data_IF_957783223429
#
_entry.id   IF_957783223429
#
_cell.length_a   1.000
_cell.length_b   1.000
_cell.length_c   1.000
_cell.angle_alpha   90.00
_cell.angle_beta   90.00
_cell.angle_gamma   90.00
#
_symmetry.space_group_name_H-M   'P 1'
#
loop_
_entity.id
_entity.type
_entity.pdbx_description
1 polymer ?
#
# COMPACT_ATOMS: atom_id res chain seq x y z
N UNK A 1 -33.39 58.04 -23.71
CA UNK A 1 -32.27 57.10 -23.73
C UNK A 1 -31.60 57.05 -22.34
N UNK A 2 -32.44 55.60 -21.97
CA UNK A 2 -31.09 54.71 -21.49
C UNK A 2 -31.98 53.44 -20.72
N UNK A 3 -31.80 52.23 -21.46
CA UNK A 3 -31.99 51.05 -21.31
C UNK A 3 -31.43 50.44 -19.66
N UNK A 4 -32.35 49.45 -18.80
CA UNK A 4 -31.99 48.91 -17.96
C UNK A 4 -30.94 47.77 -18.36
N UNK A 5 -29.69 48.34 -18.18
CA UNK A 5 -28.64 46.41 -18.61
C UNK A 5 -28.62 45.96 -17.54
N UNK A 6 -28.88 44.67 -17.44
CA UNK A 6 -28.74 43.77 -16.30
C UNK A 6 -27.27 42.87 -16.53
N UNK A 7 -26.62 43.36 -16.22
CA UNK A 7 -25.03 43.44 -16.05
C UNK A 7 -25.10 41.84 -15.47
N UNK A 8 -24.96 41.00 -15.69
CA UNK A 8 -25.00 39.35 -15.13
C UNK A 8 -22.95 39.49 -14.82
N UNK A 9 -22.51 39.69 -13.85
CA UNK A 9 -21.16 39.92 -13.74
C UNK A 9 -20.98 37.84 -13.48
N UNK A 10 -19.64 37.38 -14.30
CA UNK A 10 -20.16 35.82 -14.38
C UNK A 10 -18.73 35.99 -13.63
N UNK A 11 -18.60 35.85 -12.68
CA UNK A 11 -17.27 35.13 -10.97
C UNK A 11 -16.69 33.98 -12.23
N UNK A 12 -15.88 33.96 -13.08
CA UNK A 12 -15.13 32.78 -13.15
C UNK A 12 -13.75 32.35 -12.18
N UNK A 13 -14.71 31.69 -11.26
CA UNK A 13 -13.65 30.70 -9.85
C UNK A 13 -12.90 29.80 -11.22
N UNK A 14 -11.82 30.26 -11.26
CA UNK A 14 -10.60 29.22 -12.23
C UNK A 14 -9.53 28.71 -11.14
N UNK A 15 -10.77 26.86 -10.78
CA UNK A 15 -9.72 26.37 -9.68
C UNK A 15 -8.77 25.94 -10.44
N UNK A 16 -7.65 26.26 -9.85
CA UNK A 16 -6.47 25.74 -10.42
C UNK A 16 -6.06 24.00 -10.14
N UNK A 17 -5.87 23.02 -10.97
CA UNK A 17 -5.66 22.12 -11.17
C UNK A 17 -4.28 21.52 -10.42
N UNK A 18 -4.69 21.13 -8.74
CA UNK A 18 -3.69 20.59 -7.66
C UNK A 18 -3.42 19.15 -8.62
N UNK A 19 -2.02 19.26 -9.49
CA UNK A 19 -1.58 18.23 -9.80
C UNK A 19 -1.19 17.12 -8.82
N UNK A 20 -1.75 16.28 -8.52
CA UNK A 20 -1.26 14.85 -7.50
C UNK A 20 -0.29 14.13 -8.16
N UNK A 21 1.02 14.99 -7.51
CA UNK A 21 1.95 14.53 -7.52
C UNK A 21 2.46 12.95 -6.85
N UNK A 22 1.88 11.63 -7.33
CA UNK A 22 1.83 10.23 -6.47
C UNK A 22 3.52 10.36 -6.01
N UNK A 23 4.09 10.52 -5.00
CA UNK A 23 4.90 9.91 -3.98
C UNK A 23 4.71 8.70 -3.76
N UNK A 24 5.16 7.81 -3.93
CA UNK A 24 4.89 6.77 -3.10
C UNK A 24 5.74 6.47 -1.71
N UNK A 25 4.84 6.42 -1.09
CA UNK A 25 5.71 6.26 0.41
C UNK A 25 6.70 5.50 1.14
N UNK A 26 7.83 6.53 1.67
CA UNK A 26 9.27 6.15 1.57
C UNK A 26 9.07 5.28 3.41
N UNK A 27 8.87 3.74 3.27
CA UNK A 27 9.10 2.88 4.06
C UNK A 27 10.29 2.52 4.98
N UNK A 28 10.32 3.17 6.01
CA UNK A 28 11.63 2.65 6.82
C UNK A 28 11.07 1.88 8.42
N UNK A 29 11.99 1.25 8.16
CA UNK A 29 11.32 -0.04 9.57
C UNK A 29 11.72 0.65 10.77
N UNK A 30 10.28 0.50 11.25
CA UNK A 30 10.32 1.39 12.85
C UNK A 30 11.22 0.79 13.82
N UNK A 31 12.27 -0.43 13.78
CA UNK A 31 12.78 -0.90 15.08
C UNK A 31 13.82 -1.69 14.15
N UNK A 32 14.34 -1.98 15.43
CA UNK A 32 15.54 -2.88 15.14
C UNK A 32 15.07 -4.52 14.73
N UNK A 33 14.30 -4.29 14.96
CA UNK A 33 12.93 -5.79 14.89
C UNK A 33 13.61 -6.69 13.58
N UNK A 34 13.72 -7.99 13.27
CA UNK A 34 14.02 -8.00 12.07
C UNK A 34 12.52 -8.41 10.89
N UNK A 35 11.35 -8.88 12.10
CA UNK A 35 10.34 -8.06 11.57
C UNK A 35 10.01 -6.75 10.37
N UNK A 36 10.40 -5.54 11.52
CA UNK A 36 10.75 -4.96 10.87
C UNK A 36 11.46 -4.27 9.40
N UNK A 37 12.24 -5.75 9.19
CA UNK A 37 13.04 -5.48 8.07
C UNK A 37 12.46 -6.58 6.60
N UNK A 38 11.84 -7.02 7.62
CA UNK A 38 10.72 -7.80 6.57
C UNK A 38 9.89 -7.02 5.89
N UNK A 39 8.97 -6.22 6.71
CA UNK A 39 7.97 -5.33 6.43
C UNK A 39 8.42 -4.86 5.32
N UNK A 40 9.27 -3.76 5.85
CA UNK A 40 9.87 -3.18 4.76
C UNK A 40 10.07 -4.01 3.44
N UNK A 41 11.17 -4.93 3.74
CA UNK A 41 11.74 -6.53 2.45
C UNK A 41 10.68 -6.53 1.10
N UNK A 42 9.42 -6.88 2.04
CA UNK A 42 8.26 -7.00 1.29
C UNK A 42 7.26 -5.75 0.33
N UNK A 43 7.58 -5.24 0.78
CA UNK A 43 6.93 -3.41 0.28
C UNK A 43 8.15 -3.13 -1.12
N UNK A 44 8.77 -3.73 -0.90
CA UNK A 44 10.03 -3.37 -2.43
C UNK A 44 9.74 -3.76 -3.90
N UNK A 45 8.55 -4.79 -3.07
CA UNK A 45 8.50 -6.10 -4.30
C UNK A 45 9.46 -7.17 -4.78
N UNK A 46 10.16 -7.49 -4.16
CA UNK A 46 11.28 -8.17 -4.51
C UNK A 46 10.93 -9.61 -3.96
N UNK A 47 10.41 -10.67 -4.47
CA UNK A 47 10.77 -11.81 -4.08
C UNK A 47 11.88 -12.90 -4.11
N UNK A 48 12.95 -12.19 -4.54
CA UNK A 48 14.33 -12.57 -4.08
C UNK A 48 15.05 -11.78 -2.95
N UNK A 49 14.88 -10.26 -2.66
CA UNK A 49 15.52 -10.02 -1.67
C UNK A 49 14.50 -10.48 -0.17
N UNK A 50 13.19 -10.52 -0.51
CA UNK A 50 12.22 -11.56 0.74
C UNK A 50 12.96 -12.79 0.73
N UNK A 51 12.81 -13.62 -0.05
CA UNK A 51 12.83 -14.77 0.32
C UNK A 51 14.59 -14.93 0.98
N UNK A 52 15.38 -14.10 0.48
CA UNK A 52 16.64 -14.10 1.14
C UNK A 52 16.98 -13.38 2.74
N UNK A 53 16.08 -12.52 3.15
CA UNK A 53 15.46 -11.90 4.24
C UNK A 53 15.06 -12.41 5.59
N UNK A 54 14.08 -13.54 4.87
CA UNK A 54 13.14 -15.08 5.50
C UNK A 54 14.13 -15.56 5.83
N UNK A 55 15.40 -16.63 4.83
CA UNK A 55 16.24 -17.46 5.36
C UNK A 55 17.30 -16.68 6.20
N UNK A 56 17.92 -15.57 6.27
CA UNK A 56 18.86 -14.97 6.98
C UNK A 56 18.19 -14.82 8.21
N UNK A 57 16.82 -14.33 8.62
CA UNK A 57 15.76 -14.67 9.77
C UNK A 57 15.55 -15.79 10.00
N UNK A 58 15.64 -17.09 9.90
CA UNK A 58 15.38 -18.29 9.58
C UNK A 58 13.77 -18.10 9.93
N UNK A 59 13.01 -17.48 9.53
CA UNK A 59 11.79 -17.56 9.02
C UNK A 59 11.00 -18.37 8.08
N UNK A 60 10.10 -18.80 8.47
CA UNK A 60 9.32 -19.64 7.36
C UNK A 60 7.67 -18.60 6.70
N UNK A 61 8.03 -18.87 5.66
CA UNK A 61 6.42 -18.24 4.96
C UNK A 61 5.60 -18.27 5.96
N UNK A 62 4.83 -19.25 6.66
CA UNK A 62 4.18 -19.84 7.45
C UNK A 62 4.11 -19.26 8.55
N UNK A 63 5.05 -19.01 9.36
CA UNK A 63 5.30 -17.70 10.51
C UNK A 63 5.28 -16.18 10.01
N UNK A 64 5.76 -16.11 8.75
CA UNK A 64 5.41 -14.70 8.84
C UNK A 64 3.82 -14.53 7.85
N UNK A 65 3.17 -15.69 7.09
CA UNK A 65 1.72 -15.05 7.06
C UNK A 65 1.00 -14.74 8.47
N UNK A 66 1.26 -16.00 9.12
CA UNK A 66 0.19 -15.76 10.30
C UNK A 66 0.65 -14.74 11.72
N UNK A 67 1.83 -14.55 11.96
CA UNK A 67 2.31 -13.91 12.78
C UNK A 67 3.67 -12.46 13.07
N UNK A 68 3.31 -11.91 11.46
CA UNK A 68 3.94 -10.52 11.25
C UNK A 68 3.24 -9.61 10.93
N UNK A 69 2.89 -8.44 11.52
CA UNK A 69 1.81 -7.30 11.32
C UNK A 69 2.98 -6.30 11.32
N UNK A 70 2.55 -5.45 9.85
CA UNK A 70 3.20 -4.25 10.08
C UNK A 70 2.79 -3.03 9.38
N UNK A 71 2.77 -2.02 10.62
CA UNK A 71 2.44 -1.03 10.75
C UNK A 71 0.37 -1.45 11.38
N UNK A 72 0.21 -2.42 12.11
CA UNK A 72 -0.53 -2.90 12.69
C UNK A 72 -1.25 -3.72 11.51
N UNK A 73 -1.50 -3.95 10.38
CA UNK A 73 -2.06 -4.86 9.66
C UNK A 73 -1.35 -6.04 9.50
N UNK A 74 -1.66 -7.10 9.20
CA UNK A 74 -1.01 -8.34 8.72
C UNK A 74 -0.48 -8.31 7.22
N UNK A 75 0.97 -8.29 7.46
CA UNK A 75 2.16 -8.36 6.67
C UNK A 75 1.14 -8.40 5.00
N UNK A 76 0.17 -9.62 4.65
CA UNK A 76 -0.52 -9.86 3.49
C UNK A 76 -1.64 -8.70 2.61
N UNK A 77 -2.07 -7.63 3.56
CA UNK A 77 -2.85 -6.83 3.60
C UNK A 77 -1.87 -5.76 3.45
N UNK A 78 -0.57 -5.29 4.19
CA UNK A 78 0.32 -4.23 4.11
C UNK A 78 1.37 -4.18 2.64
N UNK A 79 1.67 -5.49 2.14
CA UNK A 79 1.86 -5.61 1.12
C UNK A 79 0.75 -5.37 -0.23
N UNK A 80 -0.57 -5.86 0.06
CA UNK A 80 -1.89 -5.59 -1.28
C UNK A 80 -1.54 -3.89 -0.93
N UNK A 81 -0.95 -3.00 -0.21
CA UNK A 81 -1.83 -1.55 -0.08
C UNK A 81 -0.33 -0.83 -0.55
N UNK A 82 1.31 -1.62 0.00
CA UNK A 82 2.25 -0.68 -0.21
C UNK A 82 3.43 -1.10 -0.71
N UNK A 83 3.17 -2.44 -1.69
CA UNK A 83 4.44 -3.18 -2.39
C UNK A 83 4.02 -2.48 -3.60
N UNK A 84 5.51 -2.37 -3.85
CA UNK A 84 5.17 -2.33 -5.68
C UNK A 84 4.97 -3.37 -6.35
N UNK A 85 4.82 -4.87 -5.87
CA UNK A 85 4.39 -6.05 -6.63
C UNK A 85 3.59 -7.08 -5.87
N UNK A 86 2.45 -6.69 -5.29
CA UNK A 86 1.92 -7.22 -4.02
C UNK A 86 1.48 -8.11 -4.62
N UNK A 87 0.74 -8.83 -5.58
CA UNK A 87 0.10 -10.27 -6.43
C UNK A 87 2.15 -11.31 -6.11
N UNK A 88 3.00 -10.52 -6.33
CA UNK A 88 3.97 -11.64 -6.57
C UNK A 88 4.23 -11.69 -5.15
N UNK A 89 4.57 -11.03 -4.26
CA UNK A 89 5.06 -10.51 -3.13
C UNK A 89 4.09 -11.86 -2.19
N UNK A 90 2.41 -11.93 -1.90
CA UNK A 90 1.40 -11.76 -1.54
C UNK A 90 1.12 -13.56 -1.99
N UNK A 91 1.63 -13.96 -3.17
CA UNK A 91 2.10 -15.27 -3.74
C UNK A 91 2.67 -16.28 -3.61
N UNK A 92 4.38 -15.16 -3.23
CA UNK A 92 5.08 -15.64 -2.34
C UNK A 92 5.29 -16.41 -0.72
N UNK A 93 4.60 -15.12 0.09
CA UNK A 93 4.40 -15.60 1.24
C UNK A 93 3.05 -16.42 1.67
N UNK A 94 1.99 -16.39 1.14
CA UNK A 94 0.89 -17.20 1.12
C UNK A 94 1.13 -18.82 0.60
N UNK A 95 2.44 -19.07 0.00
CA UNK A 95 2.47 -20.10 -1.08
C UNK A 95 2.15 -20.59 -2.14
N UNK A 96 1.38 -19.51 -2.57
CA UNK A 96 0.22 -19.78 -3.81
C UNK A 96 -0.83 -19.42 -3.82
N UNK A 97 -1.64 -18.80 -2.48
CA UNK A 97 -2.92 -19.32 -2.20
C UNK A 97 -3.38 -17.58 -2.26
N UNK A 98 -2.73 -16.66 -2.17
CA UNK A 98 -3.57 -15.58 -2.48
C UNK A 98 -4.19 -15.14 -3.61
N UNK A 99 -5.21 -14.47 -3.18
CA UNK A 99 -6.61 -14.16 -4.32
C UNK A 99 -7.11 -13.18 -4.21
N UNK A 100 -6.49 -12.31 -4.70
CA UNK A 100 -6.45 -10.82 -4.63
C UNK A 100 -8.22 -10.10 -4.46
N UNK A 101 -9.00 -10.63 -5.10
CA UNK A 101 -10.40 -10.27 -4.97
C UNK A 101 -10.90 -10.38 -3.85
N UNK A 102 -10.37 -11.74 -2.99
CA UNK A 102 -11.17 -12.08 -1.87
C UNK A 102 -10.54 -11.44 -0.35
N UNK A 103 -9.60 -11.24 -0.76
CA UNK A 103 -8.53 -10.34 0.43
C UNK A 103 -9.07 -8.79 0.73
N UNK A 104 -8.86 -7.95 -0.19
CA UNK A 104 -9.44 -6.93 -0.16
C UNK A 104 -10.92 -6.46 0.23
N UNK A 105 -11.81 -7.34 -0.15
CA UNK A 105 -12.67 -7.28 -0.14
C UNK A 105 -13.50 -7.53 1.33
N UNK A 106 -12.54 -8.27 2.18
CA UNK A 106 -12.42 -8.51 3.68
C UNK A 106 -12.21 -7.34 4.55
N UNK A 107 -11.79 -6.53 3.66
CA UNK A 107 -10.64 -5.42 4.25
C UNK A 107 -11.50 -3.52 4.38
N UNK A 108 -12.49 -3.95 3.16
CA UNK A 108 -13.42 -2.58 3.02
C UNK A 108 -14.20 -2.41 4.05
N UNK A 109 -13.75 -1.32 5.07
CA UNK A 109 -14.46 -1.18 6.20
C UNK A 109 -16.20 -1.16 6.26
N UNK A 110 -16.99 -1.97 6.33
CA UNK A 110 -18.60 -1.44 6.92
C UNK A 110 -18.72 0.29 7.62
N UNK A 111 -18.61 1.31 6.79
CA UNK A 111 -19.26 2.54 7.33
C UNK A 111 -19.75 2.57 6.13
#
# INVERSE_FOLDING_TARGET
MKAFTKTLAVVGLSFGAMGMANASPELTPADTAVTSKICVTAATGSKLKLRNALEDAGLTKHYVENNVTCNGLPIVEFVAQYSDNPDSINAFITSGKYVADNYIASVKPRH
#
